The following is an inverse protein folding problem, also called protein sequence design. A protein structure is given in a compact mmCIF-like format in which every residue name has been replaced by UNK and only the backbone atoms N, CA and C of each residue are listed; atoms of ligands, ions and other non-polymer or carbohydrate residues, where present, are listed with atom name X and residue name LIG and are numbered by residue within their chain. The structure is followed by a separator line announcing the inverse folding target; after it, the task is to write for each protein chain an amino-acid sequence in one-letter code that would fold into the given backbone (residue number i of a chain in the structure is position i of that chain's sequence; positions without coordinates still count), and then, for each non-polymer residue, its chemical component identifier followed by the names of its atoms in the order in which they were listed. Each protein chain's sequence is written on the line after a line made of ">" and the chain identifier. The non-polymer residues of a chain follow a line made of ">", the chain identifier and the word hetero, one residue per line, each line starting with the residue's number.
data_IF_513635044478
#
_entry.id   IF_513635044478
#
_cell.length_a   1.000
_cell.length_b   1.000
_cell.length_c   1.000
_cell.angle_alpha   90.00
_cell.angle_beta   90.00
_cell.angle_gamma   90.00
#
_symmetry.space_group_name_H-M   'P 1'
#
loop_
_entity.id
_entity.type
_entity.pdbx_description
1 polymer ?
#
# COMPACT_ATOMS: atom_id res chain seq x y z
N UNK A 1 -11.91 -9.14 3.70
CA UNK A 1 -11.24 -8.90 2.56
C UNK A 1 -10.39 -7.92 2.54
N UNK A 2 -8.94 -8.28 2.10
CA UNK A 2 -7.42 -7.66 2.21
C UNK A 2 -7.18 -6.10 1.89
N UNK A 3 -7.64 -5.01 2.81
CA UNK A 3 -7.79 -3.55 2.99
C UNK A 3 -5.85 -2.91 3.79
N UNK A 4 -6.03 -2.00 2.64
CA UNK A 4 -4.94 -0.99 3.32
C UNK A 4 -5.36 0.31 3.05
N UNK A 5 -4.73 0.66 4.27
CA UNK A 5 -4.63 2.72 4.22
C UNK A 5 -3.23 3.19 4.30
N UNK A 6 -2.89 4.22 3.67
CA UNK A 6 -1.49 4.76 3.35
C UNK A 6 -1.26 5.31 4.31
N UNK A 7 -2.16 6.28 5.43
CA UNK A 7 -2.06 6.38 7.22
C UNK A 7 -1.40 5.56 7.93
N UNK A 8 -2.17 3.91 7.71
CA UNK A 8 -1.47 3.66 8.63
C UNK A 8 0.10 3.34 8.83
N UNK A 9 0.59 3.31 7.50
CA UNK A 9 2.23 4.02 7.04
C UNK A 9 2.74 5.05 8.22
N UNK A 10 1.84 5.78 8.33
CA UNK A 10 2.32 7.61 8.73
C UNK A 10 2.83 8.14 7.45
N UNK A 11 1.98 7.79 6.62
CA UNK A 11 1.81 9.26 5.27
C UNK A 11 0.83 9.87 5.47
N UNK A 12 0.84 10.80 5.07
CA UNK A 12 -0.22 11.79 5.32
C UNK A 12 -1.78 12.10 4.48
N UNK A 13 -1.62 10.86 3.17
CA UNK A 13 -2.13 11.03 2.28
C UNK A 13 -3.80 10.28 3.23
N UNK A 14 -4.67 10.24 2.02
CA UNK A 14 -5.95 9.44 2.22
C UNK A 14 -6.13 8.57 1.28
N UNK A 15 -5.20 7.69 1.03
CA UNK A 15 -5.76 6.69 0.33
C UNK A 15 -5.76 5.76 0.78
N UNK A 16 -6.81 5.07 0.38
CA UNK A 16 -7.25 3.68 0.84
C UNK A 16 -7.94 2.64 -0.15
N UNK A 17 -7.82 1.34 -0.07
CA UNK A 17 -7.96 0.60 -0.97
C UNK A 17 -8.22 -0.85 -0.61
N UNK A 18 -9.13 -1.68 -1.45
CA UNK A 18 -9.73 -3.00 -0.34
C UNK A 18 -9.89 -3.91 -1.85
N UNK A 19 -9.64 -4.89 -1.63
CA UNK A 19 -9.52 -6.23 -3.31
C UNK A 19 -9.84 -7.52 -2.57
N UNK A 20 -10.45 -8.21 -3.30
CA UNK A 20 -10.34 -10.10 -2.89
C UNK A 20 -9.21 -10.36 -2.82
N UNK A 21 -8.15 -10.16 -4.24
CA UNK A 21 -7.00 -10.59 -3.70
C UNK A 21 -5.55 -9.45 -3.39
N UNK A 22 -4.85 -10.37 -2.43
CA UNK A 22 -3.77 -9.95 -1.89
C UNK A 22 -2.41 -9.01 -3.33
N UNK A 23 -2.59 -9.83 -4.56
CA UNK A 23 -1.82 -9.52 -5.30
C UNK A 23 -1.93 -8.28 -6.15
N UNK A 24 -3.88 -8.32 -6.43
CA UNK A 24 -4.47 -7.04 -6.96
C UNK A 24 -4.10 -5.73 -5.65
N UNK A 25 -4.28 -5.75 -4.69
CA UNK A 25 -3.89 -5.14 -3.51
C UNK A 25 -2.70 -4.08 -3.62
N UNK A 26 -1.76 -5.51 -3.73
CA UNK A 26 -0.20 -4.74 -3.86
C UNK A 26 0.00 -3.69 -5.17
N UNK A 27 -0.92 -4.14 -6.86
CA UNK A 27 -0.84 -3.60 -7.66
C UNK A 27 -0.65 -2.43 -7.46
N UNK A 28 -2.28 -2.22 -6.63
CA UNK A 28 -2.66 -0.65 -6.31
C UNK A 28 -1.85 0.54 -5.38
N UNK A 29 -1.29 -0.60 -4.67
CA UNK A 29 -0.23 0.35 -3.49
C UNK A 29 0.68 0.66 -4.73
N UNK A 30 1.32 0.11 -5.39
CA UNK A 30 2.38 0.43 -6.12
C UNK A 30 2.26 1.61 -6.93
N UNK A 31 1.05 1.53 -7.40
CA UNK A 31 0.88 2.48 -8.61
C UNK A 31 0.62 3.98 -7.45
N UNK A 32 -0.04 3.73 -6.73
CA UNK A 32 -0.42 4.85 -5.36
C UNK A 32 1.30 5.28 -5.16
N UNK A 33 1.88 4.04 -4.59
CA UNK A 33 3.70 4.85 -4.21
C UNK A 33 4.22 5.72 -5.20
N UNK A 34 4.02 5.35 -6.25
CA UNK A 34 5.21 5.93 -7.72
C UNK A 34 4.27 7.37 -7.70
N UNK A 35 2.96 7.19 -7.98
CA UNK A 35 2.29 8.52 -8.58
C UNK A 35 1.69 9.74 -7.36
N UNK A 36 1.78 9.25 -6.50
CA UNK A 36 1.83 10.31 -5.29
C UNK A 36 2.69 10.50 -4.27
N UNK A 37 3.43 9.55 -4.37
CA UNK A 37 4.82 9.86 -3.24
C UNK A 37 6.15 9.19 -3.78
N UNK A 38 6.01 9.72 -5.70
CA UNK A 38 7.16 9.12 -6.41
C UNK A 38 8.66 8.03 -5.52
N UNK A 39 7.71 7.13 -5.54
CA UNK A 39 8.39 5.95 -5.22
C UNK A 39 8.27 4.77 -6.68
N UNK A 40 8.88 4.85 -7.11
CA UNK A 40 8.56 4.07 -8.43
C UNK A 40 9.32 2.72 -7.80
N UNK A 41 10.20 2.49 -7.52
CA UNK A 41 10.33 0.96 -6.53
C UNK A 41 10.10 1.15 -5.24
N UNK A 42 9.00 0.27 -4.69
CA UNK A 42 9.37 0.05 -3.31
C UNK A 42 10.12 -0.90 -2.60
N UNK A 43 11.54 -0.26 -1.66
CA UNK A 43 12.03 -0.64 -0.76
C UNK A 43 11.46 -2.30 0.02
N UNK A 44 12.56 -3.16 0.17
CA UNK A 44 12.06 -4.44 1.11
C UNK A 44 11.82 -3.98 2.30
N UNK A 45 11.91 -3.02 3.13
CA UNK A 45 11.84 -2.24 4.32
C UNK A 45 10.89 -2.22 4.14
N UNK A 46 9.87 -1.13 3.42
CA UNK A 46 8.51 -0.73 2.75
C UNK A 46 7.42 -1.66 2.70
N UNK A 47 8.22 -2.79 2.07
CA UNK A 47 7.57 -3.68 1.97
C UNK A 47 6.90 -4.56 3.22
N UNK A 48 7.74 -4.68 3.78
CA UNK A 48 7.58 -5.39 4.89
C UNK A 48 6.70 -4.42 6.27
N UNK A 49 6.64 -3.11 5.93
CA UNK A 49 5.74 -2.23 6.45
C UNK A 49 4.04 -2.16 6.04
N UNK A 50 4.28 -2.69 4.36
CA UNK A 50 2.55 -2.21 3.84
C UNK A 50 2.28 -3.55 4.22
N UNK A 51 3.01 -4.84 3.75
CA UNK A 51 2.64 -5.84 4.77
C UNK A 51 2.04 -6.37 6.06
N UNK A 52 2.30 -5.88 7.13
CA UNK A 52 2.01 -5.35 8.44
C UNK A 52 1.03 -4.79 8.25
N UNK A 53 0.76 -3.54 7.23
CA UNK A 53 -0.44 -2.77 7.51
C UNK A 53 -1.98 -3.20 6.47
N UNK A 54 -1.67 -4.46 6.00
CA UNK A 54 -3.05 -5.12 5.64
C UNK A 54 -3.62 -5.51 6.42
N UNK A 55 -4.77 -5.12 6.18
CA UNK A 55 -5.60 -6.09 7.37
C UNK A 55 -6.57 -7.10 6.49
N UNK A 56 -7.05 -7.74 7.17
CA UNK A 56 -7.48 -9.46 6.31
C UNK A 56 -9.07 -8.68 6.55
#
# INVERSE_FOLDING_TARGET
>A
MPSFKCKDLGMSDSFEVRTDKKEELMKLIAVHARDSHNIPVIPPDMLKKIEAAIKP
#
